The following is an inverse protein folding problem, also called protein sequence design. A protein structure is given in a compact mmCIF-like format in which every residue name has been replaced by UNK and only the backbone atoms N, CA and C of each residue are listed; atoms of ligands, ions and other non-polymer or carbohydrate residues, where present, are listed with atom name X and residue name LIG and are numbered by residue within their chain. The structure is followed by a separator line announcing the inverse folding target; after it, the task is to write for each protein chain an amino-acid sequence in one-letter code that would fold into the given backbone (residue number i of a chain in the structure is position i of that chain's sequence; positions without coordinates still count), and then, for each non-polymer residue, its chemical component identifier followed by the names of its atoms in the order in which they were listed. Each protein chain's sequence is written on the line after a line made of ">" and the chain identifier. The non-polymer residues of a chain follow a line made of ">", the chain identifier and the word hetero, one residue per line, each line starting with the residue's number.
data_IF_695961157710
#
_entry.id   IF_695961157710
#
_cell.length_a   1.000
_cell.length_b   1.000
_cell.length_c   1.000
_cell.angle_alpha   90.00
_cell.angle_beta   90.00
_cell.angle_gamma   90.00
#
_symmetry.space_group_name_H-M   'P 1'
#
loop_
_entity.id
_entity.type
_entity.pdbx_description
1 polymer ?
#
# COMPACT_ATOMS: atom_id res chain seq x y z
N UNK A 1 -6.73 -7.21 -1.10
CA UNK A 1 -6.55 -7.18 -2.44
C UNK A 1 -5.28 -5.82 -2.23
N UNK A 2 -5.26 -4.40 -1.96
CA UNK A 2 -4.40 -3.24 -2.26
C UNK A 2 -3.16 -3.86 -1.44
N UNK A 3 -3.52 -4.13 -0.23
CA UNK A 3 -1.96 -4.46 0.10
C UNK A 3 -0.91 -5.60 -0.67
N UNK A 4 -1.99 -6.51 -1.18
CA UNK A 4 -1.42 -7.62 -2.02
C UNK A 4 -0.73 -6.88 -3.03
N UNK A 5 -1.33 -6.28 -4.02
CA UNK A 5 -1.10 -5.31 -5.33
C UNK A 5 0.52 -4.13 -4.96
N UNK A 6 -0.06 -3.55 -3.99
CA UNK A 6 1.29 -2.70 -3.76
C UNK A 6 2.65 -3.53 -3.27
N UNK A 7 2.80 -4.64 -2.79
CA UNK A 7 3.73 -5.69 -2.33
C UNK A 7 4.30 -6.06 -3.48
N UNK A 8 3.65 -6.79 -4.26
CA UNK A 8 3.76 -7.24 -5.23
C UNK A 8 3.84 -6.78 -6.65
N UNK A 9 2.83 -5.89 -7.00
CA UNK A 9 3.00 -5.07 -8.59
C UNK A 9 3.64 -3.80 -7.83
N UNK A 10 3.89 -2.81 -7.29
CA UNK A 10 4.17 -1.61 -7.18
C UNK A 10 5.59 -1.94 -6.62
N UNK A 11 5.92 -2.65 -5.97
CA UNK A 11 7.65 -2.68 -5.48
C UNK A 11 8.08 -3.45 -6.73
N UNK A 12 7.49 -4.77 -7.31
CA UNK A 12 7.95 -5.46 -8.52
C UNK A 12 8.07 -4.44 -9.83
N UNK A 13 7.65 -3.32 -9.92
CA UNK A 13 7.69 -2.61 -11.01
C UNK A 13 9.07 -2.05 -10.51
N UNK A 14 8.99 -1.14 -9.49
CA UNK A 14 10.23 -0.31 -8.96
C UNK A 14 11.17 -1.00 -9.03
N UNK A 15 11.79 -1.98 -8.79
CA UNK A 15 12.64 -3.13 -8.72
C UNK A 15 12.70 -3.46 -10.47
N UNK A 16 12.19 -3.50 -10.96
CA UNK A 16 11.97 -3.95 -12.69
C UNK A 16 12.70 -3.00 -13.23
N UNK A 17 12.15 -2.00 -13.64
CA UNK A 17 12.27 -0.40 -14.14
C UNK A 17 13.70 0.18 -13.94
N UNK A 18 14.45 0.29 -12.53
CA UNK A 18 15.27 1.27 -11.69
C UNK A 18 16.40 -0.21 -11.81
N UNK A 19 16.17 -0.91 -11.42
CA UNK A 19 17.43 -2.02 -11.78
C UNK A 19 18.01 -2.53 -10.66
N UNK A 20 18.15 -1.84 -9.55
CA UNK A 20 18.99 -1.92 -8.24
C UNK A 20 18.57 -0.97 -7.35
N UNK A 21 17.55 -1.43 -6.83
CA UNK A 21 16.79 -0.22 -5.82
C UNK A 21 17.53 -0.45 -4.84
N UNK A 22 18.37 0.68 -4.23
CA UNK A 22 19.31 0.95 -3.11
C UNK A 22 18.11 1.19 -1.73
N UNK A 23 18.27 0.22 -1.05
CA UNK A 23 17.41 0.74 -0.04
C UNK A 23 17.90 1.13 1.74
N UNK A 24 17.87 2.27 2.07
CA UNK A 24 17.98 3.12 3.05
C UNK A 24 17.87 1.96 4.61
N UNK A 25 18.96 1.75 4.95
CA UNK A 25 18.91 0.63 6.14
C UNK A 25 17.68 1.79 7.19
N UNK A 26 17.32 2.96 7.43
CA UNK A 26 16.41 3.41 7.78
C UNK A 26 14.85 2.21 7.76
N UNK A 27 14.72 2.31 6.15
CA UNK A 27 13.40 2.37 5.61
C UNK A 27 13.16 0.61 6.26
N UNK A 28 14.20 -0.90 6.40
CA UNK A 28 14.62 -1.79 6.99
C UNK A 28 14.47 -1.64 7.94
N UNK A 29 15.12 -0.90 9.05
CA UNK A 29 15.09 -1.38 10.65
C UNK A 29 13.45 -0.30 11.17
N UNK A 30 12.86 0.54 10.36
CA UNK A 30 11.57 0.36 11.24
C UNK A 30 10.50 0.45 10.55
N UNK A 31 10.24 0.58 9.19
CA UNK A 31 9.66 0.69 8.21
C UNK A 31 8.67 -1.13 8.41
N UNK A 32 9.81 -1.94 8.08
CA UNK A 32 9.91 -3.23 8.07
C UNK A 32 8.78 -4.22 9.20
N UNK A 33 9.08 -3.67 10.32
CA UNK A 33 8.75 -4.16 11.93
C UNK A 33 7.57 -3.67 11.65
N UNK A 34 6.82 -2.58 11.52
CA UNK A 34 5.76 -1.78 10.97
C UNK A 34 4.79 -2.51 10.39
N UNK A 35 5.30 -2.81 9.19
CA UNK A 35 4.59 -3.76 8.06
C UNK A 35 4.07 -5.03 8.69
N UNK A 36 5.01 -5.55 9.10
CA UNK A 36 4.91 -7.19 9.44
C UNK A 36 3.99 -7.28 10.82
N UNK A 37 4.26 -5.82 11.76
CA UNK A 37 3.19 -6.26 12.76
C UNK A 37 1.94 -5.67 12.45
N UNK A 38 1.52 -4.50 11.38
CA UNK A 38 0.25 -4.03 10.86
C UNK A 38 -0.68 -5.29 10.34
N UNK A 39 0.34 -5.78 9.34
CA UNK A 39 -0.09 -7.48 8.20
C UNK A 39 -1.02 -8.27 9.24
N UNK A 40 0.08 -8.50 10.56
CA UNK A 40 -0.39 -10.01 11.16
C UNK A 40 -0.93 -9.22 12.46
N UNK A 41 -1.19 -8.13 13.01
CA UNK A 41 -2.58 -7.61 13.50
C UNK A 41 -3.92 -7.81 12.72
N UNK A 42 -3.96 -6.98 11.44
CA UNK A 42 -5.08 -7.29 10.33
C UNK A 42 -5.24 -8.67 10.09
N UNK A 43 -4.27 -9.70 10.16
CA UNK A 43 -4.67 -11.06 10.03
C UNK A 43 -5.39 -11.26 11.18
N UNK A 44 -5.05 -10.87 12.68
CA UNK A 44 -5.70 -11.45 13.69
C UNK A 44 -7.24 -11.19 13.90
N UNK A 45 -7.66 -9.71 13.94
CA UNK A 45 -8.58 -8.91 13.63
C UNK A 45 -9.53 -9.74 12.25
N UNK A 46 -8.97 -10.07 11.54
CA UNK A 46 -10.04 -11.00 10.42
C UNK A 46 -10.39 -12.40 10.65
N UNK A 47 -9.96 -12.61 11.65
CA UNK A 47 -9.62 -13.76 11.91
C UNK A 47 -11.24 -14.90 12.29
N UNK A 48 -11.92 -14.14 12.75
CA UNK A 48 -13.41 -14.65 12.49
C UNK A 48 -14.45 -14.03 11.52
N UNK A 49 -14.03 -13.41 10.94
CA UNK A 49 -14.57 -13.08 10.00
C UNK A 49 -15.52 -11.40 10.01
N UNK A 50 -15.45 -11.17 11.26
CA UNK A 50 -16.49 -9.99 11.80
C UNK A 50 -15.21 -8.68 12.57
N UNK A 51 -14.97 -7.68 12.19
CA UNK A 51 -14.38 -6.28 12.76
C UNK A 51 -15.34 -5.31 12.84
N UNK A 52 -15.17 -5.46 14.15
CA UNK A 52 -16.25 -4.42 14.93
C UNK A 52 -15.29 -3.58 15.37
N UNK A 53 -16.17 -2.22 16.84
CA UNK A 53 -15.74 -1.17 17.00
C UNK A 53 -14.95 -1.68 18.01
N UNK A 54 -14.22 -2.43 18.45
CA UNK A 54 -13.30 -2.92 19.44
C UNK A 54 -12.01 -3.04 18.19
N UNK A 55 -11.85 -3.98 17.48
CA UNK A 55 -10.94 -4.39 16.48
C UNK A 55 -10.50 -2.81 15.63
N UNK A 56 -11.78 -1.74 15.02
CA UNK A 56 -11.18 -0.67 14.94
C UNK A 56 -10.67 0.34 15.75
N UNK A 57 -10.47 0.19 17.18
CA UNK A 57 -10.00 0.63 18.02
C UNK A 57 -8.65 0.81 18.39
N UNK A 58 -8.14 -0.53 18.46
CA UNK A 58 -6.98 -1.29 17.97
C UNK A 58 -6.20 -0.90 16.97
N UNK A 59 -6.70 -0.77 16.01
CA UNK A 59 -6.35 -0.59 14.64
C UNK A 59 -5.99 0.44 14.48
N UNK A 60 -6.64 1.59 15.07
CA UNK A 60 -6.79 3.15 14.68
C UNK A 60 -6.11 3.54 16.05
N UNK A 61 -5.74 2.72 17.12
CA UNK A 61 -4.37 2.93 18.04
C UNK A 61 -2.87 2.42 17.60
N UNK A 62 -3.30 1.14 17.12
CA UNK A 62 -1.64 0.72 16.35
C UNK A 62 -1.21 1.81 15.38
N UNK A 63 -2.30 2.65 13.98
CA UNK A 63 -1.70 3.50 13.52
C UNK A 63 -1.89 5.47 14.44
N UNK A 64 -1.90 5.36 15.33
CA UNK A 64 -1.44 6.52 16.14
C UNK A 64 -0.32 6.63 16.74
N UNK A 65 0.42 5.27 17.10
CA UNK A 65 1.81 4.58 17.59
C UNK A 65 2.13 4.97 16.44
N UNK A 66 2.21 4.29 15.04
CA UNK A 66 2.88 4.77 13.88
C UNK A 66 3.32 5.71 13.56
N UNK A 67 2.42 6.70 13.67
CA UNK A 67 2.17 8.09 13.26
C UNK A 67 2.85 8.66 13.89
N UNK A 68 2.66 9.04 15.35
CA UNK A 68 3.65 9.49 16.25
C UNK A 68 5.30 8.80 16.14
N UNK A 69 5.16 8.03 16.04
CA UNK A 69 6.57 7.38 16.00
C UNK A 69 7.50 8.43 14.76
N UNK A 70 6.70 8.33 13.66
CA UNK A 70 6.86 8.71 11.91
C UNK A 70 7.35 10.22 12.46
N UNK A 71 6.17 11.18 13.07
CA UNK A 71 6.29 12.35 13.40
C UNK A 71 7.37 12.85 14.23
N UNK A 72 7.55 12.00 15.33
CA UNK A 72 8.87 12.68 16.02
C UNK A 72 10.34 12.26 15.52
N UNK A 73 10.30 11.37 14.49
CA UNK A 73 11.40 10.71 13.60
C UNK A 73 12.03 11.68 12.80
N UNK A 74 10.81 12.05 12.25
CA UNK A 74 11.04 13.34 11.06
C UNK A 74 11.94 14.67 11.78
N UNK A 75 11.17 14.74 13.22
CA UNK A 75 11.85 16.25 13.52
C UNK A 75 12.94 16.12 14.04
N UNK A 76 13.42 14.74 14.30
CA UNK A 76 14.88 14.50 15.13
C UNK A 76 15.78 14.34 14.10
N UNK A 77 15.63 14.46 12.67
CA UNK A 77 16.35 14.32 11.50
C UNK A 77 16.56 15.38 10.88
N UNK A 78 15.88 16.48 11.38
CA UNK A 78 15.64 17.41 10.76
C UNK A 78 16.54 19.18 11.36
N UNK A 79 17.87 18.79 11.80
CA UNK A 79 18.98 19.25 12.03
C UNK A 79 20.14 19.37 10.94
N UNK A 80 19.58 19.26 9.42
CA UNK A 80 20.52 18.63 8.27
C UNK A 80 20.66 19.43 7.35
N UNK A 81 19.94 18.94 6.77
CA UNK A 81 19.66 19.48 4.90
C UNK A 81 18.42 19.81 4.72
N UNK A 82 16.84 19.30 5.08
CA UNK A 82 16.25 20.04 5.04
C UNK A 82 15.67 21.25 4.52
N UNK A 83 15.98 21.78 5.28
CA UNK A 83 15.90 23.57 5.00
C UNK A 83 16.61 24.45 3.90
N UNK A 84 17.99 23.87 3.50
CA UNK A 84 18.45 24.51 2.09
C UNK A 84 17.63 24.08 0.77
N UNK A 85 17.10 23.55 0.89
CA UNK A 85 16.11 23.57 -0.64
C UNK A 85 15.08 23.89 -0.39
N UNK A 86 14.41 24.30 1.02
CA UNK A 86 13.05 25.23 0.84
C UNK A 86 13.25 26.77 1.04
N UNK A 87 14.43 27.16 0.90
CA UNK A 87 14.81 28.67 1.26
C UNK A 87 15.01 29.19 -0.39
N UNK A 88 15.30 28.72 -1.34
CA UNK A 88 15.64 28.87 -2.21
C UNK A 88 13.92 29.34 -3.14
N UNK A 89 13.12 29.20 -2.61
CA UNK A 89 11.74 28.98 -3.14
C UNK A 89 11.38 30.72 -3.01
N UNK A 90 11.84 31.87 -3.15
CA UNK A 90 11.31 33.23 -2.94
C UNK A 90 9.98 33.41 -3.14
N UNK A 91 9.02 33.78 -2.21
CA UNK A 91 7.78 33.94 -1.79
C UNK A 91 6.45 33.76 -2.76
N UNK A 92 6.81 32.48 -4.28
CA UNK A 92 6.44 31.90 -4.39
C UNK A 92 5.16 31.17 -4.17
N UNK A 93 3.70 31.87 -4.50
CA UNK A 93 2.61 31.47 -3.60
C UNK A 93 2.38 29.99 -3.06
N UNK A 94 2.02 29.86 -2.26
CA UNK A 94 1.51 28.79 -1.44
C UNK A 94 0.67 28.32 -2.29
N UNK A 95 -0.25 28.91 -2.60
CA UNK A 95 -1.16 28.39 -3.61
C UNK A 95 -1.23 28.17 -5.02
N UNK A 96 -0.21 27.81 -5.43
CA UNK A 96 -0.16 27.25 -6.44
C UNK A 96 0.14 25.42 -6.26
N UNK A 97 1.02 25.39 -5.63
CA UNK A 97 1.32 23.99 -4.71
C UNK A 97 0.13 23.56 -4.14
N UNK A 98 -0.72 24.34 -3.64
CA UNK A 98 -2.08 23.50 -3.07
C UNK A 98 -3.18 23.47 -3.47
N UNK A 99 -3.09 24.49 -5.08
CA UNK A 99 -4.27 23.81 -5.98
C UNK A 99 -3.80 22.97 -6.78
N UNK A 100 -2.92 22.68 -6.98
CA UNK A 100 -1.86 21.50 -7.61
C UNK A 100 -2.42 20.26 -7.13
N UNK A 101 -2.08 20.45 -5.53
CA UNK A 101 -2.31 19.48 -5.01
C UNK A 101 -3.68 18.60 -4.53
N UNK A 102 -4.97 19.80 -4.58
CA UNK A 102 -6.16 19.84 -4.39
C UNK A 102 -6.60 18.98 -5.60
N UNK A 103 -6.29 19.94 -6.91
CA UNK A 103 -6.40 19.58 -8.26
C UNK A 103 -6.48 17.83 -8.39
N UNK A 104 -5.08 17.60 -8.17
CA UNK A 104 -4.58 16.06 -8.43
C UNK A 104 -5.22 15.22 -7.49
N UNK A 105 -5.69 15.49 -6.06
CA UNK A 105 -6.26 14.62 -5.42
C UNK A 105 -7.99 14.65 -5.70
N UNK A 106 -8.26 15.38 -6.18
CA UNK A 106 -9.47 15.56 -7.16
C UNK A 106 -9.88 14.60 -8.02
N UNK A 107 -8.86 14.76 -9.39
CA UNK A 107 -8.85 13.86 -10.23
C UNK A 107 -8.56 12.08 -10.21
N UNK A 108 -7.40 12.12 -9.09
CA UNK A 108 -7.22 10.38 -8.75
C UNK A 108 -8.45 10.18 -7.96
N UNK A 109 -9.30 10.89 -7.15
CA UNK A 109 -10.38 10.27 -6.77
C UNK A 109 -11.18 9.81 -7.22
N UNK A 110 -11.66 11.01 -8.74
CA UNK A 110 -12.56 10.69 -9.44
C UNK A 110 -12.22 9.34 -10.62
N UNK A 111 -10.78 9.66 -10.75
CA UNK A 111 -10.09 8.34 -12.20
C UNK A 111 -10.76 7.02 -11.13
N UNK A 112 -10.09 6.96 -9.82
CA UNK A 112 -10.58 5.60 -9.10
C UNK A 112 -11.85 5.49 -9.09
N UNK A 113 -13.02 5.80 -8.61
CA UNK A 113 -14.11 5.35 -8.44
C UNK A 113 -14.37 5.48 -9.57
N UNK A 114 -14.38 6.05 -10.83
CA UNK A 114 -14.30 5.47 -12.49
C UNK A 114 -14.04 4.43 -12.76
N UNK A 115 -13.11 3.89 -12.51
CA UNK A 115 -12.41 2.65 -12.48
C UNK A 115 -13.17 1.46 -11.60
N UNK A 116 -13.29 2.15 -10.46
CA UNK A 116 -13.85 1.02 -9.48
C UNK A 116 -15.19 0.76 -9.67
N UNK A 117 -16.20 1.87 -10.05
CA UNK A 117 -17.54 1.20 -10.92
C UNK A 117 -17.77 0.72 -12.18
N UNK A 118 -16.77 1.22 -13.24
CA UNK A 118 -16.72 0.22 -14.35
C UNK A 118 -16.53 -1.58 -14.02
N UNK A 119 -15.37 -1.41 -12.90
CA UNK A 119 -14.40 -2.98 -13.13
C UNK A 119 -16.13 -3.70 -12.44
N UNK A 120 -16.83 -3.06 -11.62
CA UNK A 120 -17.61 -3.97 -10.93
C UNK A 120 -19.02 -4.20 -11.91
N UNK A 121 -19.01 -2.98 -12.92
CA UNK A 121 -20.32 -3.06 -13.97
C UNK A 121 -20.36 -4.46 -14.83
N UNK A 122 -18.64 -4.42 -15.21
CA UNK A 122 -17.80 -5.13 -15.86
C UNK A 122 -17.96 -6.47 -15.23
N UNK A 123 -17.58 -7.15 -14.22
CA UNK A 123 -17.66 -8.07 -13.43
C UNK A 123 -18.55 -9.08 -13.41
N UNK A 124 -19.83 -7.93 -12.74
CA UNK A 124 -21.49 -8.37 -12.61
C UNK A 124 -21.91 -8.85 -13.87
N UNK A 125 -21.74 -8.53 -14.89
CA UNK A 125 -22.05 -9.05 -16.56
C UNK A 125 -21.67 -10.44 -16.81
N UNK A 126 -20.26 -10.57 -16.43
CA UNK A 126 -19.75 -11.89 -16.50
C UNK A 126 -19.44 -12.55 -15.45
N UNK A 127 -20.68 -12.50 -14.34
CA UNK A 127 -21.47 -13.26 -13.07
C UNK A 127 -20.02 -13.55 -12.81
N UNK A 128 -18.79 -13.06 -12.35
CA UNK A 128 -17.81 -13.25 -11.66
C UNK A 128 -18.20 -12.31 -9.62
N UNK A 129 -17.94 -13.22 -9.07
CA UNK A 129 -18.24 -13.51 -7.85
C UNK A 129 -17.77 -11.83 -7.08
N UNK A 130 -18.52 -10.62 -6.42
CA UNK A 130 -17.92 -9.67 -6.20
C UNK A 130 -16.59 -9.63 -4.79
N UNK A 131 -16.61 -10.61 -3.89
CA UNK A 131 -15.53 -10.81 -3.42
C UNK A 131 -14.16 -11.00 -4.03
N UNK A 132 -14.12 -11.59 -5.76
CA UNK A 132 -13.30 -11.69 -6.58
C UNK A 132 -13.02 -10.09 -7.23
N UNK A 133 -13.75 -9.55 -7.78
CA UNK A 133 -13.68 -8.54 -8.29
C UNK A 133 -12.96 -7.21 -6.94
N UNK A 134 -13.58 -6.92 -6.00
CA UNK A 134 -13.17 -6.41 -4.93
C UNK A 134 -11.93 -6.90 -4.65
N UNK A 135 -11.13 -8.09 -4.29
CA UNK A 135 -10.11 -8.60 -4.08
C UNK A 135 -9.00 -7.85 -5.19
N UNK A 136 -9.17 -8.40 -6.59
CA UNK A 136 -8.51 -8.08 -7.37
C UNK A 136 -8.77 -6.52 -8.66
N UNK A 137 -9.80 -6.55 -8.83
CA UNK A 137 -10.31 -5.00 -10.24
C UNK A 137 -10.28 -4.14 -9.18
N UNK A 138 -11.12 -3.93 -8.17
CA UNK A 138 -11.32 -2.55 -7.39
C UNK A 138 -9.63 -2.58 -6.65
N UNK A 139 -9.38 -3.61 -6.29
CA UNK A 139 -8.19 -3.43 -4.89
C UNK A 139 -6.55 -2.73 -6.06
N UNK A 140 -6.86 -3.13 -7.19
CA UNK A 140 -5.98 -3.17 -7.84
C UNK A 140 -5.71 -1.23 -9.08
N UNK A 141 -7.39 -0.89 -8.80
CA UNK A 141 -7.82 0.06 -9.36
C UNK A 141 -7.47 1.40 -8.43
N UNK A 142 -7.82 1.15 -6.76
CA UNK A 142 -7.40 2.09 -5.95
C UNK A 142 -5.83 2.21 -5.85
N UNK A 143 -5.08 1.48 -6.11
CA UNK A 143 -3.72 1.21 -6.30
C UNK A 143 -2.93 1.79 -7.65
N UNK A 144 -4.05 2.61 -8.75
CA UNK A 144 -2.93 2.66 -9.74
C UNK A 144 -2.56 3.86 -9.46
N UNK A 145 -2.73 5.09 -8.58
CA UNK A 145 -2.21 6.54 -8.45
C UNK A 145 -1.27 6.43 -7.99
N UNK A 146 -0.70 5.20 -6.80
CA UNK A 146 0.48 4.58 -6.15
C UNK A 146 1.72 3.97 -7.42
N UNK A 147 1.05 3.09 -8.02
CA UNK A 147 1.69 2.55 -9.43
C UNK A 147 2.13 3.71 -10.40
N UNK A 148 1.57 4.87 -10.26
CA UNK A 148 1.73 5.77 -11.93
C UNK A 148 3.01 6.56 -11.08
N UNK A 149 2.90 7.11 -9.36
CA UNK A 149 3.88 7.95 -8.64
C UNK A 149 4.92 6.73 -8.76
N UNK A 150 4.89 5.74 -8.71
CA UNK A 150 6.06 5.14 -8.02
C UNK A 150 7.29 4.78 -9.66
N UNK A 151 6.15 4.39 -10.30
CA UNK A 151 6.69 4.92 -12.20
C UNK A 151 7.43 5.32 -12.67
N UNK A 152 6.97 6.78 -12.44
CA UNK A 152 7.44 7.68 -12.35
C UNK A 152 8.49 8.18 -11.63
N UNK A 153 8.83 7.94 -10.03
CA UNK A 153 9.90 7.96 -9.35
C UNK A 153 10.89 6.97 -9.72
N UNK A 154 10.60 5.77 -9.86
CA UNK A 154 11.69 4.83 -10.63
C UNK A 154 12.24 5.26 -12.13
N UNK A 155 11.84 5.73 -12.78
CA UNK A 155 12.10 6.51 -14.31
C UNK A 155 13.12 7.36 -13.54
N UNK A 156 13.33 8.16 -12.48
CA UNK A 156 14.02 9.04 -12.58
C UNK A 156 14.89 8.75 -11.25
N UNK A 157 15.04 7.34 -11.21
CA UNK A 157 16.49 6.98 -10.33
C UNK A 157 15.94 7.26 -8.91
N UNK A 158 14.48 7.51 -8.63
CA UNK A 158 14.14 7.74 -7.40
C UNK A 158 13.65 6.55 -6.85
N UNK A 159 13.78 5.65 -6.81
CA UNK A 159 13.33 3.68 -6.70
C UNK A 159 13.19 3.75 -4.99
N UNK A 160 14.36 4.56 -4.39
CA UNK A 160 13.87 4.77 -2.93
C UNK A 160 12.75 4.85 -2.00
N UNK A 161 12.38 5.89 -2.71
CA UNK A 161 11.10 6.55 -2.31
C UNK A 161 10.00 6.15 -2.56
N UNK A 162 9.71 4.82 -3.68
CA UNK A 162 8.90 4.26 -4.19
C UNK A 162 8.62 3.03 -2.67
N UNK A 163 9.94 2.81 -2.38
CA UNK A 163 9.83 1.47 -1.15
C UNK A 163 9.04 2.08 0.02
N UNK A 164 9.35 2.97 0.31
CA UNK A 164 9.03 3.68 2.04
C UNK A 164 7.68 4.13 1.46
N UNK A 165 6.93 4.31 0.46
CA UNK A 165 5.67 5.04 0.31
C UNK A 165 4.74 3.49 0.12
N UNK A 166 5.67 2.18 -0.68
CA UNK A 166 4.49 1.06 -0.51
C UNK A 166 4.65 0.60 1.11
N UNK A 167 5.22 0.57 1.63
CA UNK A 167 5.62 0.05 2.97
C UNK A 167 4.74 1.21 4.24
N UNK A 168 5.22 2.31 3.73
CA UNK A 168 3.75 3.36 4.46
C UNK A 168 2.17 3.26 4.38
N UNK A 169 2.06 2.91 2.56
CA UNK A 169 0.28 2.52 2.32
C UNK A 169 -0.30 1.37 2.60
N UNK A 170 1.10 0.63 2.70
CA UNK A 170 0.57 -1.21 3.62
C UNK A 170 0.02 -0.73 4.91
N UNK A 171 0.60 -0.03 5.78
CA UNK A 171 0.43 0.29 7.16
C UNK A 171 -0.52 1.00 7.27
N UNK A 172 -0.53 1.57 6.13
CA UNK A 172 -2.14 2.97 6.39
C UNK A 172 -3.23 2.03 6.07
N UNK A 173 -3.09 1.29 4.65
CA UNK A 173 -4.13 0.33 4.61
C UNK A 173 -4.86 -0.75 5.43
N UNK A 174 -3.78 -1.66 6.25
CA UNK A 174 -3.69 -2.10 7.16
C UNK A 174 -4.68 -1.79 8.40
N UNK A 175 -4.18 -0.48 8.66
CA UNK A 175 -4.52 0.12 10.52
C UNK A 175 -5.80 1.11 9.85
N UNK A 176 -5.62 1.69 9.22
CA UNK A 176 -6.42 3.21 8.55
C UNK A 176 -7.91 2.99 7.76
N UNK A 177 -7.38 1.81 6.88
CA UNK A 177 -8.67 2.04 5.87
C UNK A 177 -9.67 0.95 6.57
N UNK A 178 -9.11 0.03 7.44
CA UNK A 178 -9.84 -1.41 7.87
C UNK A 178 -10.48 -0.93 8.87
N UNK A 179 -9.52 0.17 9.92
CA UNK A 179 -9.81 0.46 11.27
C UNK A 179 -11.11 1.44 11.38
N UNK A 180 -11.09 2.36 10.13
CA UNK A 180 -12.13 3.88 9.95
C UNK A 180 -13.10 3.03 9.37
N UNK A 181 -13.05 1.98 8.29
CA UNK A 181 -14.13 1.66 7.79
C UNK A 181 -14.64 0.21 9.62
N UNK A 182 -14.68 -0.54 10.36
CA UNK A 182 -14.59 -0.90 11.07
C UNK A 182 -15.50 0.22 12.17
N UNK A 183 -15.14 1.46 12.60
CA UNK A 183 -15.78 2.77 13.17
C UNK A 183 -16.75 2.62 12.67
N UNK A 184 -17.51 3.00 11.47
CA UNK A 184 -18.04 3.64 10.94
C UNK A 184 -19.45 2.22 10.91
N UNK A 185 -19.45 0.99 10.88
CA UNK A 185 -20.29 -0.26 10.93
C UNK A 185 -19.37 -1.50 10.82
N UNK A 186 -20.07 -2.49 11.60
CA UNK A 186 -19.38 -3.87 11.16
C UNK A 186 -19.24 -4.39 10.05
N UNK A 187 -18.00 -4.79 9.87
CA UNK A 187 -17.50 -5.43 8.68
C UNK A 187 -17.47 -6.82 8.77
N UNK A 188 -17.93 -7.20 7.79
CA UNK A 188 -18.29 -9.24 7.12
C UNK A 188 -17.40 -9.08 6.26
N UNK A 189 -16.60 -10.32 6.80
CA UNK A 189 -15.23 -10.75 5.59
C UNK A 189 -15.72 -11.79 5.22
N UNK A 190 -15.76 -12.36 4.37
CA UNK A 190 -16.11 -13.44 3.24
C UNK A 190 -14.99 -14.71 3.53
N UNK A 191 -15.55 -15.78 4.37
CA UNK A 191 -14.41 -17.00 4.45
C UNK A 191 -13.56 -17.32 3.52
N UNK A 192 -13.69 -17.32 2.42
CA UNK A 192 -13.01 -17.53 0.82
C UNK A 192 -12.28 -16.26 1.12
N UNK A 193 -12.17 -15.29 1.52
CA UNK A 193 -11.11 -14.25 1.54
C UNK A 193 -10.10 -14.25 2.29
N UNK A 194 -10.48 -14.54 3.56
CA UNK A 194 -9.65 -14.96 5.00
C UNK A 194 -8.86 -16.10 4.72
N UNK A 195 -9.63 -17.40 4.49
CA UNK A 195 -8.59 -18.43 3.77
C UNK A 195 -7.97 -18.37 2.54
N UNK A 196 -7.80 -17.18 1.65
CA UNK A 196 -6.88 -17.29 1.08
C UNK A 196 -6.40 -16.15 0.76
N UNK A 197 -6.87 -14.82 0.20
CA UNK A 197 -6.15 -13.74 0.23
C UNK A 197 -5.29 -13.89 1.72
N UNK A 198 -5.58 -13.44 3.17
CA UNK A 198 -4.46 -12.98 3.64
C UNK A 198 -3.61 -13.91 3.90
N UNK A 199 -3.79 -15.45 4.22
CA UNK A 199 -2.79 -15.72 3.89
C UNK A 199 -1.60 -15.34 2.63
N UNK A 200 -1.80 -15.06 1.33
CA UNK A 200 -1.38 -14.48 0.71
C UNK A 200 -0.53 -13.65 0.87
N UNK A 201 -1.23 -12.71 1.49
CA UNK A 201 -0.69 -11.18 1.89
C UNK A 201 0.31 -11.39 3.21
N UNK A 202 0.14 -12.13 3.88
CA UNK A 202 1.35 -12.57 5.10
C UNK A 202 2.39 -12.49 4.38
N UNK A 203 2.41 -13.99 2.97
CA UNK A 203 3.71 -14.73 2.26
C UNK A 203 3.57 -13.33 1.78
N UNK A 204 3.29 -12.24 0.90
CA UNK A 204 4.08 -11.58 0.00
C UNK A 204 4.66 -10.30 0.94
N UNK A 205 3.90 -10.06 2.39
CA UNK A 205 4.71 -9.28 3.29
C UNK A 205 5.70 -10.11 4.43
N UNK A 206 5.85 -10.90 4.20
CA UNK A 206 7.17 -12.18 4.59
C UNK A 206 8.20 -11.94 3.62
N UNK A 207 8.24 -11.77 1.99
CA UNK A 207 8.94 -11.90 1.19
C UNK A 207 9.46 -10.90 0.55
N UNK A 208 8.89 -9.54 1.27
CA UNK A 208 9.23 -8.45 0.64
C UNK A 208 10.01 -8.18 1.99
N UNK A 209 9.91 -8.17 3.26
CA UNK A 209 10.48 -8.51 4.63
C UNK A 209 11.95 -8.81 4.13
N UNK A 210 11.69 -9.76 3.64
CA UNK A 210 13.71 -10.56 3.38
C UNK A 210 14.20 -9.99 2.56
N UNK A 211 13.63 -9.41 1.13
CA UNK A 211 14.04 -9.18 -0.05
C UNK A 211 14.38 -7.42 0.37
N UNK A 212 13.71 -6.28 1.36
CA UNK A 212 14.23 -5.50 1.81
C UNK A 212 14.90 -4.93 2.96
N UNK A 213 15.31 -6.36 3.36
CA UNK A 213 16.23 -6.23 4.75
C UNK A 213 17.74 -6.50 4.24
N UNK A 214 17.89 -6.84 2.99
CA UNK A 214 18.87 -7.19 2.18
C UNK A 214 19.91 -5.85 1.63
N UNK A 215 19.23 -5.04 1.69
CA UNK A 215 18.93 -3.06 1.55
C UNK A 215 19.39 -3.07 -0.14
N UNK A 216 19.41 -3.83 -0.84
CA UNK A 216 19.37 -3.78 -2.10
C UNK A 216 18.03 -5.26 -3.29
N UNK A 217 17.12 -4.44 -3.80
CA UNK A 217 16.32 -5.28 -4.30
C UNK A 217 16.45 -5.03 -5.97
N UNK A 218 16.64 -5.99 -6.39
CA UNK A 218 17.46 -6.61 -7.74
C UNK A 218 16.06 -6.45 -8.76
N UNK A 219 16.50 -6.31 -10.01
CA UNK A 219 15.19 -6.98 -11.00
C UNK A 219 14.87 -8.57 -11.27
N UNK A 220 15.57 -8.83 -10.47
CA UNK A 220 14.97 -10.21 -10.19
C UNK A 220 13.92 -11.17 -9.34
N UNK A 221 14.34 -10.26 -7.82
CA UNK A 221 13.06 -9.72 -6.63
C UNK A 221 11.86 -9.23 -7.61
N UNK A 222 12.05 -7.85 -8.27
CA UNK A 222 11.04 -7.66 -8.44
C UNK A 222 10.27 -8.42 -9.59
N UNK A 223 10.99 -9.18 -10.63
CA UNK A 223 10.18 -9.99 -11.35
C UNK A 223 9.31 -11.45 -10.51
N UNK A 224 10.19 -12.12 -9.77
CA UNK A 224 9.50 -12.60 -8.86
C UNK A 224 8.03 -12.03 -7.89
N UNK A 225 8.08 -10.94 -7.41
CA UNK A 225 6.84 -10.11 -6.83
C UNK A 225 6.04 -10.24 -7.93
N UNK A 226 6.29 -9.18 -9.00
CA UNK A 226 5.21 -9.45 -10.07
C UNK A 226 4.73 -11.03 -10.36
N UNK A 227 5.62 -12.16 -11.06
CA UNK A 227 4.97 -13.16 -10.72
C UNK A 227 4.14 -13.82 -9.76
N UNK A 228 4.18 -13.31 -8.62
CA UNK A 228 3.63 -13.76 -7.27
C UNK A 228 2.85 -13.48 -7.59
N UNK A 229 1.83 -12.17 -8.09
CA UNK A 229 1.00 -11.59 -8.15
C UNK A 229 -0.23 -11.89 -9.06
N UNK A 230 0.72 -12.51 -10.06
CA UNK A 230 -0.17 -13.30 -11.26
C UNK A 230 -0.81 -14.48 -11.25
N UNK A 231 0.01 -15.28 -9.89
CA UNK A 231 -0.37 -16.32 -9.34
C UNK A 231 -1.75 -16.32 -8.66
N UNK A 232 -0.83 -15.17 -7.84
CA UNK A 232 -2.18 -14.75 -6.55
C UNK A 232 -3.71 -14.22 -7.75
N UNK A 233 -3.09 -13.67 -9.00
CA UNK A 233 -4.81 -13.46 -9.33
C UNK A 233 -5.70 -14.02 -10.01
N UNK A 234 -4.63 -15.74 -11.14
CA UNK A 234 -5.24 -16.78 -11.50
C UNK A 234 -5.73 -18.03 -10.32
N UNK A 235 -4.93 -18.07 -8.98
CA UNK A 235 -5.54 -18.73 -7.92
C UNK A 235 -6.71 -18.23 -7.25
N UNK A 236 -6.97 -16.87 -7.40
CA UNK A 236 -7.99 -16.08 -7.02
C UNK A 236 -9.68 -16.45 -7.65
N UNK A 237 -9.21 -16.45 -8.87
CA UNK A 237 -10.35 -17.15 -9.84
C UNK A 237 -10.65 -18.45 -9.83
N UNK A 238 -9.46 -19.06 -9.19
CA UNK A 238 -10.04 -20.75 -9.16
C UNK A 238 -10.85 -21.29 -7.88
N UNK A 239 -9.80 -20.45 -6.74
CA UNK A 239 -10.37 -20.77 -5.54
C UNK A 239 -11.80 -20.29 -5.04
N UNK A 240 -12.88 -19.30 -5.00
CA UNK A 240 -13.43 -18.68 -5.25
C UNK A 240 -14.72 -18.72 -6.22
#
# INVERSE_FOLDING_TARGET
>A
GSNIANLLVILGLAAVIDGHVRIRHRIALVDLPFLLGSTFLLALVLWDGSVGRVEAVILLSALAVYMHYVLTQTRSDGDGDGEAAATRTGRSGVVRPVLMLLGSALFILAGAEGTVTSAVGIGRTLDIGAEIIAASAVAFGTSLPEVSVTVAAARRGNAEMAVGNVLGSNIFNALAVTGISAATGMLVVPASLIGFAVPIMLVATLLVYFIVMQQEMTKWEGALLLLFYVFFIAELFHWI
#
